data_IF_243941603387
#
_entry.id   IF_243941603387
#
_cell.length_a   1.000
_cell.length_b   1.000
_cell.length_c   1.000
_cell.angle_alpha   90.00
_cell.angle_beta   90.00
_cell.angle_gamma   90.00
#
_symmetry.space_group_name_H-M   'P 1'
#
loop_
_entity.id
_entity.type
_entity.pdbx_description
1 polymer ?
#
# COMPACT_ATOMS: atom_id res chain seq x y z
N UNK A 1 -8.08 -17.15 -15.45
CA UNK A 1 -7.74 -16.02 -16.91
C UNK A 1 -7.07 -14.78 -16.28
N UNK A 2 -6.35 -14.79 -14.94
CA UNK A 2 -5.65 -13.37 -14.92
C UNK A 2 -5.99 -12.37 -14.89
N UNK A 3 -6.84 -12.22 -15.25
CA UNK A 3 -8.16 -10.93 -15.45
C UNK A 3 -8.97 -10.43 -13.89
N UNK A 4 -8.97 -9.32 -14.05
CA UNK A 4 -9.44 -8.41 -13.05
C UNK A 4 -9.43 -8.69 -11.55
N UNK A 5 -8.19 -9.14 -11.09
CA UNK A 5 -6.96 -9.00 -10.13
C UNK A 5 -7.37 -8.05 -8.74
N UNK A 6 -7.62 -8.05 -7.44
CA UNK A 6 -7.00 -7.15 -6.79
C UNK A 6 -6.07 -7.59 -6.56
N UNK A 7 -5.02 -6.95 -6.55
CA UNK A 7 -3.37 -6.41 -6.01
C UNK A 7 -2.64 -5.60 -4.73
N UNK A 8 -2.16 -6.26 -4.49
CA UNK A 8 -1.59 -5.25 -3.40
C UNK A 8 -0.34 -5.48 -3.94
N UNK A 9 0.55 -4.54 -3.97
CA UNK A 9 2.29 -4.77 -3.88
C UNK A 9 2.53 -3.57 -2.29
N UNK A 10 2.84 -4.34 -1.72
CA UNK A 10 3.80 -3.85 -0.34
C UNK A 10 5.09 -3.77 0.02
N UNK A 11 5.69 -2.55 -0.03
CA UNK A 11 7.18 -2.63 0.26
C UNK A 11 7.24 -3.00 1.53
N UNK A 12 8.30 -3.54 1.58
CA UNK A 12 8.65 -4.51 3.27
C UNK A 12 9.06 -3.13 4.19
N UNK A 13 8.22 -3.42 5.80
CA UNK A 13 8.34 -2.35 6.56
C UNK A 13 8.50 -3.35 8.01
N UNK A 14 9.38 -3.71 8.11
CA UNK A 14 9.92 -4.53 9.57
C UNK A 14 8.89 -3.84 10.81
N UNK A 15 9.04 -3.16 10.90
CA UNK A 15 8.65 -2.56 12.31
C UNK A 15 7.23 -2.23 12.24
N UNK A 16 6.81 -2.00 11.31
CA UNK A 16 4.86 -1.63 10.81
C UNK A 16 4.60 -3.19 10.92
N UNK A 17 5.37 -4.12 9.59
CA UNK A 17 4.86 -5.38 9.44
C UNK A 17 4.41 -6.31 10.34
N UNK A 18 5.61 -6.27 11.28
CA UNK A 18 5.84 -7.62 12.10
C UNK A 18 5.93 -6.69 13.67
N UNK A 19 5.99 -6.42 14.07
CA UNK A 19 6.43 -5.06 15.42
C UNK A 19 5.46 -4.20 15.63
N UNK A 20 4.56 -4.23 14.55
CA UNK A 20 3.27 -3.48 15.12
C UNK A 20 3.44 -2.18 15.47
N UNK A 21 4.45 -1.35 14.94
CA UNK A 21 4.60 0.32 15.55
C UNK A 21 3.70 0.76 14.92
N UNK A 22 3.12 1.36 15.64
CA UNK A 22 2.16 2.44 15.58
C UNK A 22 2.83 4.09 15.06
N UNK A 23 4.47 4.05 15.03
CA UNK A 23 4.82 5.36 14.30
C UNK A 23 3.97 5.35 12.81
N UNK A 24 3.51 4.20 12.11
CA UNK A 24 3.48 3.64 10.33
C UNK A 24 2.52 3.19 10.19
N UNK A 25 1.71 3.49 8.82
CA UNK A 25 0.65 2.69 8.66
C UNK A 25 0.80 0.95 7.97
N UNK A 26 2.10 0.86 8.13
CA UNK A 26 2.34 -0.35 6.91
C UNK A 26 1.56 -1.65 7.58
N UNK A 27 1.79 -2.04 8.84
CA UNK A 27 1.50 -2.86 8.95
C UNK A 27 -0.38 -2.99 9.33
N UNK A 28 -1.14 -2.15 9.50
CA UNK A 28 -2.57 -2.14 9.24
C UNK A 28 -2.83 -1.87 7.61
N UNK A 29 -1.72 -1.22 6.60
CA UNK A 29 -2.23 -1.15 5.27
C UNK A 29 -1.75 -3.26 4.92
N UNK A 30 -1.10 -3.39 5.21
CA UNK A 30 -0.78 -4.69 5.34
C UNK A 30 -2.21 -5.68 5.32
N UNK A 31 -2.25 -5.83 6.60
CA UNK A 31 -3.19 -6.20 7.07
C UNK A 31 -4.68 -5.94 6.44
N UNK A 32 -5.33 -4.88 6.40
CA UNK A 32 -6.30 -4.34 5.43
C UNK A 32 -6.49 -4.87 3.63
N UNK A 33 -5.14 -4.83 3.46
CA UNK A 33 -5.17 -5.78 1.92
C UNK A 33 -5.35 -7.30 2.17
N UNK A 34 -4.85 -8.11 3.05
CA UNK A 34 -5.04 -9.27 2.84
C UNK A 34 -6.49 -9.83 3.05
N UNK A 35 -7.22 -8.36 4.22
CA UNK A 35 -9.00 -8.87 4.58
C UNK A 35 -9.51 -8.97 3.16
N UNK A 36 -9.35 -7.49 2.55
CA UNK A 36 -10.09 -7.17 1.12
C UNK A 36 -9.90 -8.27 -0.04
N UNK A 37 -8.75 -9.21 0.00
CA UNK A 37 -8.40 -9.99 -0.67
C UNK A 37 -9.29 -11.56 -0.20
N UNK A 38 -9.19 -11.68 0.68
CA UNK A 38 -10.28 -12.51 1.36
C UNK A 38 -11.38 -12.40 1.09
N UNK A 39 -11.96 -11.21 1.83
CA UNK A 39 -13.50 -10.73 1.55
C UNK A 39 -13.66 -10.83 -0.36
N UNK A 40 -12.70 -10.62 -1.21
CA UNK A 40 -12.86 -11.07 -2.86
C UNK A 40 -12.86 -11.87 -3.15
N UNK A 41 -12.10 -13.01 -2.38
CA UNK A 41 -12.28 -14.54 -2.84
C UNK A 41 -10.81 -14.70 -3.85
N UNK A 42 -10.60 -13.95 -4.17
CA UNK A 42 -9.57 -13.76 -5.28
C UNK A 42 -8.37 -12.02 -5.08
N UNK A 43 -6.96 -12.85 -4.99
CA UNK A 43 -5.79 -11.27 -5.26
C UNK A 43 -4.53 -12.44 -4.45
N UNK A 44 -3.83 -10.81 -5.06
CA UNK A 44 -2.39 -11.18 -4.77
C UNK A 44 -1.96 -10.18 -4.03
N UNK A 45 -1.25 -10.64 -2.94
CA UNK A 45 -0.01 -9.65 -2.30
C UNK A 45 1.20 -9.93 -2.67
N UNK A 46 2.18 -8.79 -3.15
CA UNK A 46 3.55 -9.14 -3.54
C UNK A 46 4.05 -8.10 -2.46
N UNK A 47 4.95 -9.14 -1.75
CA UNK A 47 5.97 -8.55 -0.49
C UNK A 47 7.13 -8.14 -1.23
N UNK A 48 7.60 -6.98 -1.60
CA UNK A 48 8.62 -6.67 -1.95
C UNK A 48 9.71 -6.46 -0.75
N UNK A 49 10.84 -7.01 -0.54
CA UNK A 49 11.64 -7.36 0.33
C UNK A 49 13.04 -6.56 -0.23
N UNK A 50 13.23 -5.65 0.87
CA UNK A 50 15.08 -5.17 0.27
C UNK A 50 14.30 -3.38 0.07
N UNK A 51 13.15 -3.10 -0.04
CA UNK A 51 12.35 -1.78 0.17
C UNK A 51 12.08 -0.74 1.55
N UNK A 52 12.71 -1.90 2.30
CA UNK A 52 12.88 -1.00 4.25
C UNK A 52 13.65 0.36 3.74
N UNK A 53 12.72 1.24 4.55
CA UNK A 53 13.42 2.50 4.35
C UNK A 53 13.34 3.10 3.17
N UNK A 54 12.97 2.85 2.25
CA UNK A 54 12.59 3.18 0.96
C UNK A 54 13.94 2.59 -0.10
N UNK A 55 14.29 1.61 0.31
CA UNK A 55 15.63 1.44 -0.62
C UNK A 55 17.13 1.24 0.55
N UNK A 56 16.88 1.90 1.29
CA UNK A 56 18.55 2.08 2.17
C UNK A 56 18.35 1.28 3.28
N UNK A 57 17.80 0.22 3.81
CA UNK A 57 17.76 -0.70 4.67
C UNK A 57 17.22 -0.08 6.07
N UNK A 58 17.04 -0.98 6.92
CA UNK A 58 16.85 -0.71 8.30
C UNK A 58 17.35 0.00 9.04
N UNK A 59 18.85 -0.47 8.74
CA UNK A 59 19.99 0.59 9.67
C UNK A 59 19.77 1.92 9.35
N UNK A 60 19.79 2.42 8.20
CA UNK A 60 19.82 3.26 8.19
C UNK A 60 18.57 4.06 8.13
N UNK A 61 17.45 3.69 8.08
CA UNK A 61 16.42 4.16 8.76
C UNK A 61 16.17 4.12 9.99
N UNK A 62 17.11 3.60 10.81
CA UNK A 62 17.02 4.44 12.00
C UNK A 62 18.17 5.24 12.62
N UNK A 63 19.09 5.20 11.78
CA UNK A 63 20.58 6.23 11.85
C UNK A 63 19.19 7.54 11.07
N UNK A 64 18.89 7.95 10.20
CA UNK A 64 18.13 8.77 9.71
C UNK A 64 16.65 9.25 11.33
N UNK A 65 16.52 8.43 11.69
CA UNK A 65 15.22 8.36 12.76
C UNK A 65 15.83 9.16 13.90
N UNK A 66 17.45 8.80 14.11
CA UNK A 66 18.21 9.38 15.23
C UNK A 66 18.50 10.34 14.92
N UNK A 67 18.75 11.14 13.63
CA UNK A 67 19.19 12.65 13.02
C UNK A 67 18.10 13.27 13.32
N UNK A 68 16.50 12.99 12.90
CA UNK A 68 15.32 13.71 12.94
C UNK A 68 15.19 14.06 14.15
N UNK A 69 15.51 12.91 15.56
CA UNK A 69 15.16 13.02 16.62
C UNK A 69 15.85 14.24 17.36
N UNK A 70 17.25 14.33 16.77
CA UNK A 70 17.91 15.04 17.18
C UNK A 70 17.93 16.70 16.79
N UNK A 71 16.36 16.81 15.45
CA UNK A 71 15.92 18.04 14.86
C UNK A 71 16.84 18.41 13.60
N UNK A 72 17.18 17.59 12.67
CA UNK A 72 17.35 17.39 11.23
C UNK A 72 16.07 17.42 10.35
N UNK A 73 16.33 18.21 9.39
CA UNK A 73 14.99 17.74 8.08
C UNK A 73 15.26 16.41 7.39
N UNK A 74 14.45 15.74 7.17
CA UNK A 74 14.40 14.27 6.49
C UNK A 74 15.60 14.69 5.26
N UNK A 75 15.68 15.56 4.34
CA UNK A 75 16.51 16.00 3.62
C UNK A 75 17.64 15.94 3.59
N UNK A 76 18.01 16.96 4.91
CA UNK A 76 19.23 16.82 5.13
C UNK A 76 20.16 15.96 5.84
N UNK A 77 19.18 14.63 6.54
CA UNK A 77 19.78 13.38 7.10
C UNK A 77 19.74 12.75 6.21
N UNK A 78 19.65 12.59 5.06
CA UNK A 78 19.51 11.67 3.88
C UNK A 78 20.62 12.11 3.26
N UNK A 79 20.60 13.30 2.83
CA UNK A 79 22.07 13.72 2.28
C UNK A 79 23.21 13.54 2.86
N UNK A 80 23.24 14.13 4.28
CA UNK A 80 24.55 13.89 5.21
C UNK A 80 24.83 12.11 5.07
N UNK A 81 23.57 11.16 4.97
CA UNK A 81 23.97 9.70 4.79
C UNK A 81 24.45 8.86 3.44
N UNK A 82 24.80 10.23 2.57
CA UNK A 82 24.87 9.82 1.40
C UNK A 82 23.49 8.92 0.76
N UNK A 83 22.13 9.13 1.34
CA UNK A 83 21.30 8.15 0.37
C UNK A 83 20.54 8.95 -0.59
N UNK A 84 19.95 8.11 -1.07
CA UNK A 84 19.15 7.94 -2.51
C UNK A 84 17.87 8.90 -1.78
N UNK A 85 17.09 9.67 -2.48
CA UNK A 85 15.65 9.57 -1.87
C UNK A 85 14.98 8.42 -1.82
N UNK A 86 14.71 7.77 -3.36
CA UNK A 86 13.82 6.51 -3.47
C UNK A 86 14.68 5.40 -3.66
N UNK A 87 15.27 4.85 -3.88
CA UNK A 87 15.71 3.86 -4.31
C UNK A 87 15.41 2.29 -4.94
N UNK A 88 13.60 2.14 -4.67
CA UNK A 88 12.87 1.40 -4.53
C UNK A 88 12.58 0.89 -6.80
N UNK A 89 12.75 -0.38 -6.90
CA UNK A 89 12.55 -1.23 -7.99
C UNK A 89 11.52 -1.79 -7.94
N UNK A 90 10.61 -0.99 -8.57
CA UNK A 90 9.24 -1.98 -8.70
C UNK A 90 8.99 -2.64 -9.69
N UNK A 91 9.60 -3.23 -11.04
CA UNK A 91 10.33 -3.90 -11.61
C UNK A 91 10.02 -5.26 -11.51
N UNK A 92 10.45 -5.59 -10.34
CA UNK A 92 10.63 -7.06 -10.08
C UNK A 92 9.30 -7.26 -9.77
N UNK A 93 8.08 -6.25 -8.59
CA UNK A 93 6.72 -6.56 -8.61
C UNK A 93 5.96 -6.92 -10.20
N UNK A 94 6.42 -6.22 -11.07
CA UNK A 94 5.70 -6.68 -12.08
C UNK A 94 6.06 -7.79 -12.66
N UNK A 95 7.03 -8.32 -12.84
CA UNK A 95 7.55 -9.41 -13.17
C UNK A 95 7.27 -10.36 -12.53
N UNK A 96 7.21 -10.24 -11.31
CA UNK A 96 6.40 -11.57 -10.29
C UNK A 96 4.87 -11.46 -10.92
N UNK A 97 3.84 -10.18 -10.70
CA UNK A 97 2.42 -9.96 -11.07
C UNK A 97 2.49 -11.28 -12.54
N UNK A 98 3.51 -10.85 -13.20
CA UNK A 98 2.77 -11.80 -14.79
C UNK A 98 3.10 -13.12 -14.46
N UNK A 99 4.24 -13.50 -13.78
CA UNK A 99 4.73 -15.11 -13.17
C UNK A 99 3.42 -15.55 -12.74
N UNK A 100 2.82 -14.96 -12.05
CA UNK A 100 1.87 -15.62 -10.92
C UNK A 100 0.58 -15.83 -12.10
N UNK A 101 0.50 -15.39 -13.46
CA UNK A 101 -0.79 -15.06 -14.30
C UNK A 101 -1.49 -14.01 -14.13
N UNK A 102 -1.04 -12.48 -13.85
CA UNK A 102 -1.54 -11.52 -13.96
C UNK A 102 -2.09 -10.84 -15.01
N UNK A 103 -3.55 -10.11 -15.57
CA UNK A 103 -3.05 -9.47 -16.71
C UNK A 103 -3.55 -7.83 -16.31
N UNK A 104 -4.88 -8.19 -15.76
CA UNK A 104 -5.61 -6.83 -15.38
C UNK A 104 -5.51 -6.82 -14.32
N UNK A 105 -5.63 -5.67 -13.37
CA UNK A 105 -5.73 -6.00 -12.10
C UNK A 105 -6.61 -4.26 -11.19
N UNK A 106 -7.55 -4.97 -10.26
CA UNK A 106 -7.46 -3.60 -9.55
C UNK A 106 -6.38 -3.55 -8.11
N UNK A 107 -5.55 -2.41 -8.30
CA UNK A 107 -4.46 -1.91 -7.87
C UNK A 107 -4.49 -1.27 -6.20
N UNK A 108 -4.38 -1.75 -4.82
CA UNK A 108 -4.56 -1.35 -4.26
C UNK A 108 -3.25 -0.27 -3.69
N UNK A 109 -3.61 1.12 -3.70
CA UNK A 109 -2.07 1.61 -3.30
C UNK A 109 -3.33 3.15 -3.29
N UNK A 110 -2.57 4.01 -2.46
CA UNK A 110 -2.85 5.66 -1.92
C UNK A 110 -1.91 6.45 -2.79
N UNK A 111 -0.90 5.65 -3.32
CA UNK A 111 0.63 6.78 -3.98
C UNK A 111 0.02 6.26 -5.51
N UNK A 112 -0.69 7.44 -6.52
CA UNK A 112 -0.84 7.55 -7.59
C UNK A 112 0.03 7.39 -8.51
N UNK A 113 1.52 7.88 -8.28
CA UNK A 113 2.87 7.63 -8.79
C UNK A 113 3.22 6.32 -9.25
N UNK A 114 2.84 5.41 -8.00
CA UNK A 114 3.86 4.51 -7.93
C UNK A 114 4.01 3.21 -9.03
N UNK A 115 3.27 3.25 -10.62
CA UNK A 115 3.11 2.39 -11.09
C UNK A 115 3.13 2.88 -12.92
N UNK A 116 3.59 3.74 -12.77
CA UNK A 116 4.04 3.96 -14.20
C UNK A 116 5.18 2.84 -15.10
N UNK A 117 4.30 2.53 -16.51
CA UNK A 117 5.69 1.36 -17.35
C UNK A 117 4.83 0.04 -17.24
N UNK A 118 3.73 -0.47 -16.67
CA UNK A 118 3.43 -1.70 -16.29
C UNK A 118 2.83 -2.06 -17.74
N UNK A 119 2.57 -1.87 -18.75
CA UNK A 119 2.21 -1.71 -19.82
C UNK A 119 3.47 -2.53 -21.41
N UNK A 120 4.51 -2.09 -20.32
CA UNK A 120 6.13 -3.03 -21.17
C UNK A 120 6.02 -4.35 -20.25
N UNK A 121 5.64 -4.68 -19.02
CA UNK A 121 5.15 -6.21 -18.92
C UNK A 121 4.38 -6.86 -19.12
N UNK A 122 3.16 -6.58 -20.02
CA UNK A 122 1.37 -7.09 -20.39
C UNK A 122 0.98 -6.74 -19.38
N UNK A 123 1.08 -6.07 -18.53
CA UNK A 123 -0.05 -5.49 -17.54
C UNK A 123 -0.57 -4.70 -17.37
N UNK A 124 -2.14 -4.52 -17.33
CA UNK A 124 -2.76 -3.58 -17.11
C UNK A 124 -3.99 -3.34 -15.66
N UNK A 125 -3.65 -1.66 -15.34
CA UNK A 125 -4.81 -1.38 -14.08
C UNK A 125 -5.49 -1.40 -14.71
N UNK A 126 -6.72 -1.73 -14.36
CA UNK A 126 -8.60 -1.41 -14.97
C UNK A 126 -9.06 -0.62 -13.83
N UNK A 127 -8.34 -0.48 -12.32
CA UNK A 127 -8.86 0.55 -11.27
C UNK A 127 -8.01 0.45 -10.22
N UNK A 128 -8.83 1.31 -9.04
CA UNK A 128 -8.07 1.76 -7.86
C UNK A 128 -8.48 1.43 -7.02
N UNK A 129 -7.68 0.28 -6.00
CA UNK A 129 -8.94 0.55 -4.50
C UNK A 129 -7.83 1.23 -3.16
N UNK A 130 -8.51 2.27 -2.86
CA UNK A 130 -7.67 2.76 -1.49
C UNK A 130 -7.65 2.07 -0.70
N UNK A 131 -6.19 2.32 0.21
CA UNK A 131 -6.00 1.42 1.38
C UNK A 131 -6.09 2.24 2.59
N UNK A 132 -7.17 2.46 3.11
CA UNK A 132 -7.44 3.59 4.44
C UNK A 132 -7.09 2.98 5.70
N UNK A 133 -6.15 3.57 6.46
CA UNK A 133 -5.93 2.80 7.55
C UNK A 133 -6.48 4.42 8.82
N UNK A 134 -6.63 3.96 9.79
CA UNK A 134 -6.80 5.03 10.89
C UNK A 134 -5.64 6.16 11.07
N UNK A 135 -5.98 6.71 11.52
CA UNK A 135 -4.92 8.32 11.39
C UNK A 135 -4.84 8.29 13.16
N UNK A 136 -3.62 7.97 13.52
CA UNK A 136 -3.67 8.02 15.08
C UNK A 136 -2.68 9.56 15.41
N UNK A 137 -2.84 9.65 17.03
CA UNK A 137 -1.78 10.88 17.13
C UNK A 137 -0.63 10.18 17.01
N UNK A 138 -0.07 8.65 17.18
CA UNK A 138 1.71 8.73 16.87
C UNK A 138 2.16 8.97 15.20
N UNK A 139 0.93 8.66 14.49
CA UNK A 139 1.40 8.35 12.77
C UNK A 139 1.08 9.86 12.26
N UNK A 140 0.18 10.40 12.72
CA UNK A 140 -0.20 11.90 12.24
C UNK A 140 1.04 12.32 11.33
N UNK A 141 1.66 12.72 12.07
CA UNK A 141 3.50 13.80 11.44
C UNK A 141 3.55 12.90 10.22
N UNK A 142 3.90 11.19 10.04
CA UNK A 142 4.44 10.52 9.16
C UNK A 142 3.51 10.77 8.22
N UNK A 143 1.87 10.78 8.33
CA UNK A 143 1.33 10.78 6.79
C UNK A 143 0.92 11.69 6.88
N UNK A 144 0.93 12.90 7.28
CA UNK A 144 0.93 14.41 6.86
C UNK A 144 2.42 14.39 5.91
N UNK A 145 3.93 13.92 6.20
CA UNK A 145 4.86 14.31 5.18
C UNK A 145 4.48 13.52 4.23
N UNK A 146 3.79 12.49 4.69
CA UNK A 146 3.71 11.64 2.96
C UNK A 146 2.19 12.15 2.13
N UNK A 147 1.74 12.84 2.52
CA UNK A 147 0.53 13.62 2.10
C UNK A 147 1.22 14.81 0.90
N UNK A 148 1.56 15.54 1.88
CA UNK A 148 2.10 17.29 1.42
C UNK A 148 3.40 16.61 0.79
N UNK A 149 4.24 15.66 0.68
CA UNK A 149 5.35 15.69 -0.35
C UNK A 149 5.63 14.43 -1.22
N UNK A 150 4.79 13.88 -1.20
CA UNK A 150 4.83 12.72 -1.64
C UNK A 150 3.23 12.10 -2.90
N UNK A 151 2.05 13.19 -2.36
CA UNK A 151 0.55 13.25 -2.76
C UNK A 151 -0.14 12.19 -2.43
N UNK A 152 -0.12 11.40 -1.15
CA UNK A 152 -0.81 10.40 -0.78
C UNK A 152 -1.94 10.74 -0.42
N UNK A 153 -3.10 10.15 -0.79
CA UNK A 153 -4.64 10.77 -0.56
C UNK A 153 -4.58 9.52 0.64
N UNK A 154 -5.28 10.93 1.74
CA UNK A 154 -5.70 9.60 3.07
C UNK A 154 -7.36 10.18 2.86
N UNK A 155 -8.18 9.39 3.94
CA UNK A 155 -9.38 9.90 4.17
C UNK A 155 -10.08 11.33 4.32
N UNK A 156 -9.01 12.40 4.54
CA UNK A 156 -9.88 13.95 4.82
C UNK A 156 -9.86 14.48 2.90
N UNK A 157 -9.40 13.69 1.98
CA UNK A 157 -9.81 13.53 0.91
C UNK A 157 -10.30 13.21 -0.44
N UNK A 158 -11.44 12.53 0.25
CA UNK A 158 -12.79 11.99 -0.44
C UNK A 158 -13.73 12.87 -0.05
N UNK A 159 -14.51 13.24 -0.99
CA UNK A 159 -15.57 13.89 -0.77
C UNK A 159 -16.37 12.50 -0.90
N UNK A 160 -17.55 12.86 -0.11
CA UNK A 160 -18.34 11.86 0.45
C UNK A 160 -19.70 10.80 -0.51
N UNK A 161 -19.32 11.25 -1.70
CA UNK A 161 -19.61 10.09 -2.98
C UNK A 161 -19.71 8.85 -3.06
N UNK A 162 -17.87 8.58 -2.83
CA UNK A 162 -17.22 7.39 -2.90
C UNK A 162 -17.69 6.15 -2.36
N UNK A 163 -17.80 6.44 -0.95
CA UNK A 163 -18.34 5.65 0.12
C UNK A 163 -19.60 4.99 0.21
N UNK A 164 -20.89 5.57 -0.25
CA UNK A 164 -21.85 4.77 -0.36
C UNK A 164 -22.17 3.52 -1.37
N UNK A 165 -21.17 3.73 -2.51
CA UNK A 165 -21.63 2.57 -3.46
C UNK A 165 -20.83 1.48 -3.39
N UNK A 166 -19.97 1.47 -2.72
CA UNK A 166 -19.07 -0.25 -2.34
C UNK A 166 -19.88 -1.07 -1.33
N UNK A 167 -20.82 -0.87 -0.53
CA UNK A 167 -21.29 -1.29 0.69
C UNK A 167 -22.64 -2.24 0.68
N UNK A 168 -22.90 -1.58 -1.22
CA UNK A 168 -24.39 -2.24 -1.14
C UNK A 168 -24.35 -2.64 -2.29
N UNK A 169 -24.21 -4.15 -2.65
CA UNK A 169 -24.84 -5.65 -3.31
C UNK A 169 -24.61 -6.83 -2.63
N UNK A 170 -25.06 -7.63 -2.18
CA UNK A 170 -25.04 -8.77 -2.09
C UNK A 170 -25.67 -9.37 -0.40
N UNK A 171 -26.60 -9.13 0.06
CA UNK A 171 -27.57 -9.97 1.27
C UNK A 171 -28.70 -10.25 0.87
N UNK A 172 -28.88 -11.47 -0.47
CA UNK A 172 -30.15 -12.46 -0.68
C UNK A 172 -29.41 -13.42 0.18
N UNK A 173 -30.72 -13.49 1.08
CA UNK A 173 -30.71 -14.65 2.03
C UNK A 173 -31.57 -15.78 1.39
N UNK A 174 -31.32 -17.24 1.55
CA UNK A 174 -31.66 -17.86 0.59
C UNK A 174 -33.14 -18.43 1.52
N UNK A 175 -34.40 -18.04 0.43
CA UNK A 175 -35.94 -18.31 0.83
C UNK A 175 -35.80 -19.85 1.14
N UNK A 176 -36.17 -20.12 2.05
CA UNK A 176 -36.71 -21.56 2.75
C UNK A 176 -38.24 -22.05 2.11
N UNK A 177 -37.85 -22.87 1.13
CA UNK A 177 -39.42 -23.19 1.09
C UNK A 177 -39.84 -24.22 1.82
N UNK A 178 -40.85 -23.92 2.64
CA UNK A 178 -41.79 -24.78 3.49
C UNK A 178 -42.62 -25.75 1.91
N UNK A 179 -42.28 -26.52 1.79
CA UNK A 179 -43.33 -27.61 1.29
C UNK A 179 -43.39 -29.28 1.83
N UNK A 180 -44.36 -29.57 2.54
CA UNK A 180 -44.72 -31.22 2.90
C UNK A 180 -44.22 -31.13 4.90
#
# INVERSE_FOLDING_TARGET
NGEDVLVRVHSECLTGDIFGSGRCDCGNQLELAMRLIEEAGRGVVVYLRGHEGRGIGLGHKLLAYNLQDLGHDTVEANIELGLAVDAREYGIGAQILRDVGVRTMRLMTNNPAKFVGLKGYGLAVVGRVPVMTPITEENKRYLEAKRVKMGHIYGSDIRGDTLSGMFDQGTDAPEQSKDV
#
